data_IF_270262528933
#
_entry.id   IF_270262528933
#
_cell.length_a   1.000
_cell.length_b   1.000
_cell.length_c   1.000
_cell.angle_alpha   90.00
_cell.angle_beta   90.00
_cell.angle_gamma   90.00
#
_symmetry.space_group_name_H-M   'P 1'
#
loop_
_entity.id
_entity.type
_entity.pdbx_description
1 polymer ?
#
# COMPACT_ATOMS: atom_id res chain seq x y z
N UNK A 1 -1.88 15.26 7.39
CA UNK A 1 -0.65 13.97 8.53
C UNK A 1 -1.18 14.45 9.89
N UNK A 2 -1.28 15.56 10.74
CA UNK A 2 -1.83 15.38 12.12
C UNK A 2 -2.92 14.50 12.52
N UNK A 3 -3.78 14.23 11.61
CA UNK A 3 -4.73 13.20 12.31
C UNK A 3 -4.92 12.07 12.12
N UNK A 4 -4.11 11.63 11.63
CA UNK A 4 -3.71 9.98 11.86
C UNK A 4 -3.08 9.86 12.78
N UNK A 5 -1.60 10.38 13.38
CA UNK A 5 -0.74 10.59 14.25
C UNK A 5 -1.63 10.69 15.65
N UNK A 6 -2.66 11.63 15.54
CA UNK A 6 -3.39 12.43 16.59
C UNK A 6 -4.70 11.39 17.03
N UNK A 7 -4.85 10.18 16.52
CA UNK A 7 -5.62 9.23 17.23
C UNK A 7 -7.28 9.24 17.26
N UNK A 8 -7.64 9.85 16.36
CA UNK A 8 -9.39 10.57 16.01
C UNK A 8 -10.26 9.52 15.58
N UNK A 9 -9.28 8.69 14.45
CA UNK A 9 -10.56 8.29 13.36
C UNK A 9 -9.81 7.28 13.00
N UNK A 10 -8.39 6.63 12.90
CA UNK A 10 -8.22 5.38 12.57
C UNK A 10 -7.28 5.16 14.00
N UNK A 11 -8.07 4.04 14.79
CA UNK A 11 -7.18 3.94 16.35
C UNK A 11 -6.58 2.43 15.60
N UNK A 12 -5.71 2.19 15.78
CA UNK A 12 -5.34 0.64 15.67
C UNK A 12 -4.96 0.67 13.91
N UNK A 13 -4.89 1.28 13.24
CA UNK A 13 -4.84 1.50 11.73
C UNK A 13 -3.28 1.54 11.96
N UNK A 14 -2.62 1.00 10.74
CA UNK A 14 -1.19 1.02 10.53
C UNK A 14 -0.97 1.65 9.13
N UNK A 15 0.03 2.54 8.61
CA UNK A 15 0.52 2.96 7.63
C UNK A 15 2.02 3.17 7.24
N UNK A 16 1.95 2.70 5.89
CA UNK A 16 3.69 2.84 5.66
C UNK A 16 4.31 4.39 6.13
N UNK A 17 5.63 4.42 6.04
CA UNK A 17 6.54 5.53 6.52
C UNK A 17 6.47 5.92 4.85
N UNK A 18 5.90 7.34 4.51
CA UNK A 18 5.60 7.97 3.27
C UNK A 18 7.07 8.80 2.72
N UNK A 19 7.93 8.10 1.92
CA UNK A 19 8.96 8.62 1.34
C UNK A 19 8.61 9.59 0.25
N UNK A 20 7.62 9.72 -0.70
CA UNK A 20 7.19 9.80 -2.00
C UNK A 20 6.60 11.24 -1.76
N UNK A 21 6.75 12.19 -2.69
CA UNK A 21 6.44 13.67 -2.87
C UNK A 21 4.90 13.39 -3.19
N UNK A 22 3.70 14.67 -2.51
CA UNK A 22 2.71 15.22 -2.49
C UNK A 22 2.43 14.08 -3.90
N UNK A 23 1.00 13.38 -4.04
CA UNK A 23 -0.03 13.20 -5.24
C UNK A 23 -0.70 13.82 -5.54
N UNK A 24 -0.89 15.01 -5.17
CA UNK A 24 -1.78 15.86 -5.81
C UNK A 24 -1.66 17.30 -4.92
N UNK A 25 -2.08 18.12 -5.77
CA UNK A 25 -2.44 18.35 -7.55
C UNK A 25 -1.75 18.87 -8.51
N UNK A 26 -1.98 18.09 -9.25
CA UNK A 26 -0.78 18.26 -10.64
C UNK A 26 -1.66 19.12 -11.79
N UNK A 27 -0.58 19.73 -12.45
CA UNK A 27 -1.26 20.13 -13.62
C UNK A 27 -1.36 19.23 -14.76
N UNK A 28 -2.70 19.01 -15.67
CA UNK A 28 -2.24 17.76 -16.71
C UNK A 28 -1.02 17.58 -17.61
N UNK A 29 -1.18 16.76 -17.51
CA UNK A 29 0.30 15.96 -18.42
C UNK A 29 1.55 16.67 -17.96
N UNK A 30 1.58 17.26 -16.85
CA UNK A 30 2.70 18.00 -16.39
C UNK A 30 3.38 17.01 -14.70
N UNK A 31 4.79 17.57 -14.53
CA UNK A 31 5.22 17.33 -13.21
C UNK A 31 5.28 18.30 -12.03
N UNK A 32 4.62 19.90 -13.15
CA UNK A 32 4.41 20.81 -11.86
C UNK A 32 2.86 20.99 -10.91
N UNK A 33 3.19 21.36 -10.34
CA UNK A 33 2.21 21.27 -8.83
C UNK A 33 1.16 22.61 -9.18
N UNK A 34 0.25 22.41 -10.01
CA UNK A 34 -0.71 23.53 -10.08
C UNK A 34 -0.80 24.73 -8.91
N UNK A 35 -0.63 24.95 -8.08
CA UNK A 35 -0.23 26.03 -7.50
C UNK A 35 0.87 27.55 -8.14
N UNK A 36 1.81 26.23 -9.28
CA UNK A 36 2.70 26.97 -9.61
C UNK A 36 2.73 27.39 -11.49
N UNK A 37 1.52 26.72 -11.79
CA UNK A 37 1.35 26.70 -13.24
C UNK A 37 0.47 28.03 -13.56
N UNK A 38 -0.15 28.80 -12.21
CA UNK A 38 -0.68 29.97 -12.87
C UNK A 38 -0.10 31.30 -12.36
N UNK A 39 0.93 31.23 -13.58
CA UNK A 39 1.79 32.86 -14.02
C UNK A 39 0.85 33.40 -14.48
N UNK A 40 0.07 34.75 -13.91
CA UNK A 40 -0.51 35.16 -14.51
C UNK A 40 -2.74 35.42 -14.85
N UNK A 41 -3.07 34.05 -14.16
CA UNK A 41 -4.47 33.75 -14.41
C UNK A 41 -4.71 34.22 -13.04
N UNK A 42 -5.97 34.81 -12.79
CA UNK A 42 -6.63 34.66 -11.84
C UNK A 42 -6.69 34.32 -10.70
N UNK A 43 -6.55 34.33 -9.62
CA UNK A 43 -6.34 33.38 -8.48
C UNK A 43 -7.80 32.79 -8.23
N UNK A 44 -7.98 31.26 -9.39
CA UNK A 44 -8.87 30.29 -8.65
C UNK A 44 -8.28 29.50 -7.86
N UNK A 45 -8.28 29.23 -6.67
CA UNK A 45 -8.57 28.73 -5.28
C UNK A 45 -7.00 27.96 -4.97
N UNK A 46 -6.13 28.91 -5.42
CA UNK A 46 -4.70 27.48 -5.45
C UNK A 46 -4.43 26.28 -4.39
N UNK A 47 -4.72 25.09 -4.80
CA UNK A 47 -5.03 24.46 -3.99
C UNK A 47 -3.16 23.98 -3.50
N UNK A 48 -2.86 23.69 -2.67
CA UNK A 48 -1.72 23.16 -2.06
C UNK A 48 -1.30 21.66 -2.05
N UNK A 49 0.12 21.32 -2.55
CA UNK A 49 0.36 19.97 -2.84
C UNK A 49 0.28 19.04 -0.93
N UNK A 50 -0.77 17.82 -1.58
CA UNK A 50 -1.43 16.78 -0.46
C UNK A 50 -1.04 15.66 -0.87
N UNK A 51 -0.99 14.44 0.19
CA UNK A 51 -1.45 13.48 0.08
C UNK A 51 -2.27 13.33 0.57
N UNK A 52 -3.36 13.23 -0.84
CA UNK A 52 -4.41 12.71 -0.79
C UNK A 52 -5.00 11.27 -0.50
N UNK A 53 -4.10 10.45 -1.38
CA UNK A 53 -3.90 8.74 -1.77
C UNK A 53 -3.25 7.95 -0.79
N UNK A 54 -3.95 7.60 0.12
CA UNK A 54 -3.36 7.26 1.83
C UNK A 54 -3.70 5.32 1.24
N UNK A 55 -2.76 4.01 1.62
CA UNK A 55 -3.12 2.86 2.01
C UNK A 55 -2.92 2.75 3.06
N UNK A 56 -3.74 2.52 3.61
CA UNK A 56 -3.35 1.45 5.74
C UNK A 56 -4.65 0.53 5.32
N UNK A 57 -3.72 -0.29 6.58
CA UNK A 57 -4.09 -1.71 6.98
C UNK A 57 -4.60 -1.87 8.48
N UNK A 58 -5.58 -3.02 8.80
CA UNK A 58 -5.65 -3.17 10.18
C UNK A 58 -5.04 -4.97 10.62
N UNK A 59 -5.15 -4.84 11.41
CA UNK A 59 -4.69 -6.45 12.13
C UNK A 59 -3.16 -6.94 11.91
N UNK A 60 -3.29 -7.96 11.96
CA UNK A 60 -1.47 -8.89 12.70
C UNK A 60 -1.61 -9.71 11.19
N UNK A 61 0.08 -10.00 10.63
CA UNK A 61 0.21 -10.70 9.83
C UNK A 61 0.43 -10.21 7.77
N UNK A 62 -0.05 -8.99 8.36
CA UNK A 62 0.45 -8.05 7.05
C UNK A 62 2.07 -7.24 7.32
N UNK A 63 2.80 -7.36 6.88
CA UNK A 63 4.02 -6.45 6.40
C UNK A 63 4.05 -6.18 5.14
N UNK A 64 4.34 -4.60 5.20
CA UNK A 64 4.72 -3.66 4.28
C UNK A 64 5.54 -3.61 3.44
N UNK A 65 5.83 -4.00 2.33
CA UNK A 65 7.02 -4.71 1.47
C UNK A 65 7.79 -3.12 0.98
N UNK A 66 6.85 -2.38 0.46
CA UNK A 66 6.68 -1.24 -0.44
C UNK A 66 5.41 -0.09 -0.12
N UNK A 67 5.98 0.90 -0.11
CA UNK A 67 5.02 2.49 -0.35
C UNK A 67 5.70 2.98 -0.88
N UNK A 68 4.87 3.46 -2.37
CA UNK A 68 5.27 4.14 -3.05
C UNK A 68 4.61 4.73 -4.23
N UNK A 69 4.88 5.76 -5.07
CA UNK A 69 4.12 6.91 -6.06
C UNK A 69 4.61 6.21 -7.33
N UNK A 70 3.66 6.16 -8.43
CA UNK A 70 4.23 6.27 -9.55
C UNK A 70 3.55 7.39 -10.45
N UNK A 71 4.91 7.76 -11.18
CA UNK A 71 4.40 8.71 -12.05
C UNK A 71 3.66 8.86 -13.10
N UNK A 72 3.05 8.45 -13.42
CA UNK A 72 1.45 8.62 -14.35
C UNK A 72 0.98 9.81 -14.55
N UNK A 73 1.04 10.49 -15.78
CA UNK A 73 0.27 11.91 -15.57
C UNK A 73 -1.07 12.03 -16.34
N UNK A 74 -1.95 10.82 -16.40
CA UNK A 74 -3.10 10.72 -16.74
C UNK A 74 -4.34 11.76 -16.37
N UNK A 75 -3.90 11.92 -14.80
CA UNK A 75 -4.46 12.57 -14.00
C UNK A 75 -3.79 13.87 -12.98
N UNK A 76 -4.25 14.29 -12.26
CA UNK A 76 -3.77 15.57 -11.48
C UNK A 76 -3.83 14.81 -10.48
N UNK A 77 -3.60 13.26 -10.19
CA UNK A 77 -2.99 12.88 -8.98
C UNK A 77 -1.98 11.92 -10.02
N UNK A 78 -1.20 11.55 -8.71
CA UNK A 78 0.00 10.09 -8.84
C UNK A 78 -0.58 9.28 -8.09
N UNK A 79 -0.74 7.95 -8.83
CA UNK A 79 -1.12 6.58 -8.41
C UNK A 79 -0.10 6.27 -7.31
N UNK A 80 -1.00 5.88 -5.80
CA UNK A 80 0.15 5.28 -4.84
C UNK A 80 -0.03 3.65 -5.00
N UNK A 81 0.77 3.42 -4.91
CA UNK A 81 0.80 1.60 -4.94
C UNK A 81 1.44 1.14 -2.95
N UNK A 82 0.60 -0.03 -2.82
CA UNK A 82 1.72 -0.56 -1.53
C UNK A 82 1.94 -2.34 -2.25
N UNK A 83 3.12 -2.88 -1.65
CA UNK A 83 3.00 -4.07 -1.37
C UNK A 83 3.26 -4.56 -0.49
N UNK A 84 2.49 -6.02 -0.13
CA UNK A 84 2.78 -6.57 1.63
C UNK A 84 2.77 -7.83 1.52
N UNK A 85 3.81 -8.09 2.23
CA UNK A 85 3.39 -9.98 2.52
C UNK A 85 2.79 -10.15 3.45
N UNK A 86 2.08 -11.30 3.49
CA UNK A 86 0.51 -11.90 4.18
C UNK A 86 0.65 -13.25 4.87
N UNK A 87 0.67 -13.53 5.96
CA UNK A 87 1.13 -15.00 6.50
C UNK A 87 -0.56 -15.21 6.72
N UNK A 88 -0.26 -16.59 6.30
CA UNK A 88 -1.90 -17.08 5.85
C UNK A 88 -2.13 -18.17 6.80
N UNK A 89 -2.83 -18.50 7.59
CA UNK A 89 -3.24 -20.11 7.97
C UNK A 89 -3.85 -21.04 6.86
N UNK A 90 -3.01 -22.16 7.03
CA UNK A 90 -3.74 -23.08 5.92
C UNK A 90 -4.70 -24.13 7.08
N UNK A 91 -5.77 -24.29 7.34
CA UNK A 91 -6.15 -25.64 7.92
C UNK A 91 -5.89 -26.53 7.11
N UNK A 92 -5.20 -27.59 7.74
CA UNK A 92 -5.45 -29.05 7.09
C UNK A 92 -6.93 -29.63 6.75
N UNK A 93 -7.59 -29.33 6.85
CA UNK A 93 -8.81 -30.26 6.08
C UNK A 93 -9.16 -29.88 5.02
N UNK A 94 -8.49 -28.60 4.74
CA UNK A 94 -8.69 -28.35 2.91
C UNK A 94 -7.18 -28.81 2.08
N UNK A 95 -6.54 -29.30 2.97
CA UNK A 95 -5.23 -30.29 1.94
C UNK A 95 -5.99 -31.04 0.69
N UNK A 96 -7.45 -31.53 0.71
CA UNK A 96 -7.87 -31.75 -0.46
C UNK A 96 -8.25 -30.96 -1.61
N UNK A 97 -8.34 -30.08 -1.32
CA UNK A 97 -9.10 -28.56 -2.38
C UNK A 97 -7.44 -27.76 -2.60
N UNK A 98 -6.05 -28.07 -2.45
CA UNK A 98 -4.94 -27.55 -3.02
C UNK A 98 -4.72 -27.52 -4.41
N UNK A 99 -5.77 -28.15 -5.11
CA UNK A 99 -6.29 -27.53 -6.16
C UNK A 99 -6.25 -26.70 -7.34
N UNK A 100 -7.82 -25.73 -5.38
CA UNK A 100 -8.30 -24.06 -6.18
C UNK A 100 -7.16 -23.71 -5.65
N UNK A 101 -5.97 -23.85 -6.48
CA UNK A 101 -5.04 -22.72 -6.89
C UNK A 101 -5.36 -21.17 -7.24
N UNK A 102 -5.81 -20.43 -6.58
CA UNK A 102 -5.57 -19.17 -6.82
C UNK A 102 -4.31 -18.53 -7.73
N UNK A 103 -3.59 -19.22 -7.49
CA UNK A 103 -1.84 -18.76 -8.19
C UNK A 103 -2.43 -18.70 -9.96
N UNK A 104 -2.98 -19.00 -10.33
CA UNK A 104 -3.09 -19.28 -11.67
C UNK A 104 -3.59 -17.91 -12.46
N UNK A 105 -3.85 -16.67 -11.83
CA UNK A 105 -4.27 -15.65 -12.26
C UNK A 105 -3.31 -14.33 -12.41
N UNK A 106 -2.47 -14.71 -11.00
CA UNK A 106 -1.37 -14.21 -10.60
C UNK A 106 0.15 -14.33 -11.63
N UNK A 107 0.23 -14.82 -11.84
CA UNK A 107 1.24 -16.10 -12.28
C UNK A 107 1.63 -15.26 -13.75
N UNK A 108 0.66 -14.63 -14.32
CA UNK A 108 0.59 -14.10 -15.82
C UNK A 108 1.50 -12.60 -15.40
N UNK A 109 1.70 -11.87 -14.24
CA UNK A 109 2.63 -10.85 -14.14
C UNK A 109 4.38 -11.16 -14.28
N UNK A 110 4.97 -12.06 -15.10
CA UNK A 110 6.14 -12.37 -14.55
C UNK A 110 7.00 -10.89 -14.78
N UNK A 111 7.61 -10.50 -13.33
CA UNK A 111 8.52 -9.15 -13.09
C UNK A 111 9.71 -9.96 -12.79
N UNK A 112 10.96 -9.37 -13.18
CA UNK A 112 12.28 -10.02 -12.52
C UNK A 112 12.37 -9.41 -11.26
N UNK A 113 12.48 -10.27 -10.13
CA UNK A 113 12.94 -10.31 -8.71
C UNK A 113 13.13 -11.52 -8.12
N UNK A 114 14.38 -12.01 -7.91
CA UNK A 114 14.45 -12.83 -7.08
C UNK A 114 14.42 -12.89 -5.49
N UNK A 115 13.60 -13.38 -4.96
CA UNK A 115 13.45 -13.56 -3.22
C UNK A 115 13.85 -14.48 -2.85
N UNK A 116 15.63 -14.15 -2.64
CA UNK A 116 16.63 -15.62 -1.55
C UNK A 116 16.08 -15.89 -0.27
N UNK A 117 15.76 -17.51 -0.35
CA UNK A 117 14.91 -17.98 0.64
C UNK A 117 16.17 -18.30 1.94
N UNK A 118 15.94 -17.26 2.89
CA UNK A 118 16.44 -17.99 4.16
C UNK A 118 15.77 -17.36 5.25
N UNK A 119 15.00 -18.04 6.02
CA UNK A 119 14.83 -18.06 7.67
C UNK A 119 13.90 -18.94 7.83
N UNK A 120 14.58 -19.94 8.18
CA UNK A 120 13.52 -21.30 9.03
C UNK A 120 12.66 -20.77 9.98
N UNK A 121 11.34 -20.79 10.47
CA UNK A 121 10.22 -19.90 11.67
C UNK A 121 9.99 -21.52 11.60
N UNK A 122 10.46 -22.17 12.77
CA UNK A 122 10.17 -23.46 13.40
C UNK A 122 8.83 -23.34 13.72
N UNK A 123 7.54 -23.86 13.56
CA UNK A 123 6.28 -23.98 13.71
C UNK A 123 6.58 -24.37 15.96
N UNK A 124 6.47 -23.96 16.65
CA UNK A 124 6.15 -24.28 17.80
C UNK A 124 4.88 -24.73 18.18
N UNK A 125 4.16 -25.91 17.79
CA UNK A 125 2.57 -26.66 18.36
C UNK A 125 2.80 -25.84 19.82
N UNK A 126 1.76 -25.13 19.96
CA UNK A 126 1.41 -24.67 21.29
C UNK A 126 0.17 -25.45 21.22
N UNK A 127 0.09 -26.72 22.08
CA UNK A 127 -1.06 -27.39 22.37
C UNK A 127 -1.25 -26.94 23.53
N UNK A 128 -2.71 -26.43 23.79
CA UNK A 128 -3.30 -26.48 25.16
C UNK A 128 -4.64 -25.46 24.72
N UNK A 129 -5.57 -26.06 24.65
CA UNK A 129 -6.94 -25.34 25.11
C UNK A 129 -7.12 -26.00 26.43
N UNK A 130 -7.26 -25.17 27.26
CA UNK A 130 -8.67 -25.40 28.73
C UNK A 130 -8.56 -24.04 28.86
N UNK A 131 -9.89 -23.32 29.41
CA UNK A 131 -11.33 -23.70 29.24
C UNK A 131 -11.96 -22.43 29.24
#
# INVERSE_FOLDING_TARGET
>A
MMELMNGNNLKGWHEGPIKFAPTYKYCPNSDIYYGCCCHGKKIEKKRAPAWCDRIVWYGKGLKQVEYTRSESKLSDHRPVRAIFTAAVRVSSEVKSLQNLSLSERFEKIKTPFEVSSTDEIVCRKQLSFRL
#
